data_IF_686323353881
#
_entry.id   IF_686323353881
#
_cell.length_a   1.000
_cell.length_b   1.000
_cell.length_c   1.000
_cell.angle_alpha   90.00
_cell.angle_beta   90.00
_cell.angle_gamma   90.00
#
_symmetry.space_group_name_H-M   'P 1'
#
loop_
_entity.id
_entity.type
_entity.pdbx_description
1 polymer ?
#
# COMPACT_ATOMS: atom_id res chain seq x y z
N UNK A 1 -5.72 23.93 0.51
CA UNK A 1 -5.39 24.52 1.70
C UNK A 1 -4.35 23.15 2.04
N UNK A 2 -4.96 21.92 2.42
CA UNK A 2 -4.03 20.60 2.80
C UNK A 2 -2.58 20.80 1.48
N UNK A 3 -2.92 20.77 0.27
CA UNK A 3 -2.53 20.47 -0.66
C UNK A 3 -0.57 21.73 -0.74
N UNK A 4 -1.60 22.68 -0.36
CA UNK A 4 -0.88 23.51 -0.61
C UNK A 4 0.37 24.06 1.00
N UNK A 5 -0.15 23.33 2.20
CA UNK A 5 0.40 23.61 3.26
C UNK A 5 1.57 22.19 3.31
N UNK A 6 1.23 21.45 2.60
CA UNK A 6 2.46 20.22 2.41
C UNK A 6 3.52 19.97 1.39
N UNK A 7 2.99 21.01 0.64
CA UNK A 7 3.35 20.55 -0.80
C UNK A 7 3.71 19.61 -1.24
N UNK A 8 2.72 18.38 -0.89
CA UNK A 8 2.26 17.21 -1.81
C UNK A 8 1.39 17.22 -2.59
N UNK A 9 1.46 16.68 -3.69
CA UNK A 9 -0.01 16.22 -4.34
C UNK A 9 -1.04 15.15 -3.69
N UNK A 10 -2.33 15.66 -3.52
CA UNK A 10 -3.17 15.08 -2.77
C UNK A 10 -4.19 15.05 -3.63
N UNK A 11 -3.82 15.06 -5.60
CA UNK A 11 -4.97 14.85 -6.17
C UNK A 11 -5.84 13.62 -6.06
N UNK A 12 -4.92 12.19 -6.16
CA UNK A 12 -5.51 11.32 -5.78
C UNK A 12 -6.04 10.62 -4.67
N UNK A 13 -5.84 10.84 -3.48
CA UNK A 13 -6.08 11.23 -2.28
C UNK A 13 -7.69 11.76 -2.13
N UNK A 14 -8.32 12.67 -2.61
CA UNK A 14 -9.21 13.06 -2.74
C UNK A 14 -9.99 12.16 -3.26
N UNK A 15 -9.97 11.39 -3.70
CA UNK A 15 -10.82 9.85 -3.99
C UNK A 15 -11.39 9.18 -2.97
N UNK A 16 -10.85 9.70 -1.74
CA UNK A 16 -11.86 8.94 -0.45
C UNK A 16 -13.02 10.14 -0.02
N UNK A 17 -12.67 10.92 -0.54
CA UNK A 17 -13.83 12.00 -0.36
C UNK A 17 -15.62 11.73 -1.82
N UNK A 18 -14.87 11.10 -2.50
CA UNK A 18 -15.61 11.13 -3.87
C UNK A 18 -16.38 9.40 -4.35
N UNK A 19 -15.52 8.40 -3.82
CA UNK A 19 -15.61 7.31 -4.46
C UNK A 19 -16.59 6.43 -2.94
N UNK A 20 -17.23 6.17 -3.51
CA UNK A 20 -17.71 4.81 -2.01
C UNK A 20 -17.56 3.57 -2.05
N UNK A 21 -17.91 3.10 -1.10
CA UNK A 21 -17.70 1.39 -0.79
C UNK A 21 -15.86 1.36 -0.23
N UNK A 22 -15.89 0.23 0.63
CA UNK A 22 -14.48 -0.46 1.44
C UNK A 22 -13.83 -1.17 0.36
N UNK A 23 -12.64 -0.64 0.12
CA UNK A 23 -11.56 -1.43 -0.57
C UNK A 23 -11.02 -2.78 -0.13
N UNK A 24 -10.83 -3.45 -1.01
CA UNK A 24 -10.20 -4.72 -0.35
C UNK A 24 -8.61 -4.77 -0.68
N UNK A 25 -7.60 -4.86 0.22
CA UNK A 25 -6.42 -5.31 -0.15
C UNK A 25 -5.72 -6.19 0.39
N UNK A 26 -5.32 -6.73 -0.99
CA UNK A 26 -5.15 -8.12 -1.41
C UNK A 26 -3.20 -8.39 -0.87
N UNK A 27 -2.46 -9.00 0.22
CA UNK A 27 -1.30 -8.60 0.05
C UNK A 27 -0.66 -10.31 -0.22
N UNK A 28 0.32 -10.39 -0.91
CA UNK A 28 0.87 -12.30 -1.38
C UNK A 28 2.34 -11.45 -1.17
N UNK A 29 3.37 -12.76 -0.88
CA UNK A 29 4.84 -12.29 -0.51
C UNK A 29 5.72 -13.59 -1.04
N UNK A 30 6.93 -13.30 -1.47
CA UNK A 30 7.74 -14.25 -1.72
C UNK A 30 8.84 -13.95 -1.34
N UNK A 31 9.77 -15.28 -0.90
CA UNK A 31 11.37 -15.38 -0.54
C UNK A 31 12.13 -15.85 -1.26
N UNK A 32 12.85 -15.36 -2.10
CA UNK A 32 13.52 -15.86 -3.28
C UNK A 32 15.30 -15.08 -3.28
N UNK A 33 16.58 -16.48 -3.08
CA UNK A 33 17.54 -15.70 -3.18
C UNK A 33 18.04 -14.62 -2.18
N UNK A 34 17.29 -14.45 -0.69
CA UNK A 34 17.48 -13.47 0.08
C UNK A 34 16.52 -11.89 -0.04
N UNK A 35 16.12 -12.05 -1.23
CA UNK A 35 15.28 -10.93 -1.22
C UNK A 35 13.43 -11.33 -1.27
N UNK A 36 12.87 -10.79 0.04
CA UNK A 36 11.98 -10.47 0.41
C UNK A 36 10.86 -9.43 -0.65
N UNK A 37 10.18 -10.43 -1.45
CA UNK A 37 9.26 -9.31 -2.12
C UNK A 37 7.65 -9.12 -1.52
N UNK A 38 7.36 -8.04 -1.01
CA UNK A 38 5.37 -8.18 -0.31
C UNK A 38 5.22 -6.91 -2.04
N UNK A 39 3.62 -7.53 -2.46
CA UNK A 39 2.90 -7.22 -3.39
C UNK A 39 1.62 -7.22 -2.70
N UNK A 40 1.13 -5.72 -2.65
CA UNK A 40 0.22 -4.96 -1.99
C UNK A 40 -1.13 -4.95 -3.44
N UNK A 41 -2.01 -5.77 -3.61
CA UNK A 41 -3.59 -5.00 -4.68
C UNK A 41 -4.49 -4.83 -3.54
N UNK A 42 -5.38 -3.42 -4.44
CA UNK A 42 -6.67 -3.31 -4.22
C UNK A 42 -7.54 -3.30 -5.36
N UNK A 43 -8.59 -3.44 -4.65
CA UNK A 43 -9.76 -3.79 -5.56
C UNK A 43 -10.96 -3.09 -4.96
N UNK A 44 -12.46 -2.42 -5.00
CA UNK A 44 -13.44 -1.78 -4.58
C UNK A 44 -14.44 -2.56 -5.40
N UNK A 45 -15.43 -3.09 -4.94
CA UNK A 45 -16.51 -3.54 -5.58
C UNK A 45 -17.41 -2.33 -6.05
N UNK A 46 -17.84 -2.48 -7.05
CA UNK A 46 -19.13 -0.94 -7.71
C UNK A 46 -20.28 -1.01 -6.53
N UNK A 47 -20.58 -0.17 -6.44
CA UNK A 47 -21.92 0.37 -5.60
C UNK A 47 -22.96 1.05 -6.52
N UNK A 48 -23.64 1.56 -5.96
CA UNK A 48 -25.07 1.43 -6.78
C UNK A 48 -24.85 3.22 -7.45
N UNK A 49 -25.17 3.70 -8.59
CA UNK A 49 -24.66 4.78 -9.04
C UNK A 49 -23.20 5.24 -9.26
N UNK A 50 -22.23 4.00 -8.98
CA UNK A 50 -20.81 3.92 -9.40
C UNK A 50 -20.18 2.57 -9.93
N UNK A 51 -20.02 2.49 -10.76
CA UNK A 51 -20.02 1.26 -11.71
C UNK A 51 -18.35 0.92 -11.28
N UNK A 52 -17.84 2.15 -11.85
CA UNK A 52 -16.32 1.91 -11.66
C UNK A 52 -15.53 2.47 -10.82
N UNK A 53 -14.44 2.07 -10.56
CA UNK A 53 -13.67 2.26 -9.16
C UNK A 53 -12.57 2.42 -9.48
N UNK A 54 -11.78 3.61 -9.49
CA UNK A 54 -10.18 3.72 -9.83
C UNK A 54 -9.89 3.47 -8.39
N UNK A 55 -8.51 3.16 -8.67
CA UNK A 55 -7.59 3.01 -7.33
C UNK A 55 -7.36 4.08 -6.10
N UNK A 56 -7.13 4.33 -5.22
CA UNK A 56 -7.09 5.27 -3.92
C UNK A 56 -5.99 4.85 -3.66
N UNK A 57 -5.13 6.14 -2.93
CA UNK A 57 -3.85 6.11 -2.53
C UNK A 57 -3.94 5.68 -1.00
N UNK A 58 -3.93 4.81 -0.47
CA UNK A 58 -3.51 3.79 0.41
C UNK A 58 -2.13 3.85 1.10
N UNK A 59 -1.96 4.95 2.14
CA UNK A 59 -0.62 4.29 2.66
C UNK A 59 -0.38 3.21 3.41
N UNK A 60 0.47 2.18 3.60
CA UNK A 60 0.53 0.85 4.42
C UNK A 60 1.94 1.26 4.91
N UNK A 61 1.41 0.45 6.40
CA UNK A 61 2.49 0.93 7.59
C UNK A 61 3.21 -0.67 7.08
N UNK A 62 4.24 -1.08 6.86
CA UNK A 62 4.91 -1.91 7.09
C UNK A 62 6.33 -2.21 7.58
N UNK A 63 6.55 -3.45 8.47
CA UNK A 63 7.98 -3.77 9.31
C UNK A 63 8.07 -5.04 8.81
N UNK A 64 9.56 -5.18 8.85
CA UNK A 64 9.85 -6.93 9.05
C UNK A 64 10.82 -6.93 10.20
N UNK A 65 10.12 -8.33 10.56
CA UNK A 65 11.04 -9.00 11.92
C UNK A 65 11.72 -10.03 11.32
N UNK A 66 12.80 -10.54 12.34
CA UNK A 66 13.37 -11.70 12.34
C UNK A 66 12.67 -12.50 13.38
N UNK A 67 12.96 -14.04 13.17
CA UNK A 67 12.14 -15.19 13.66
C UNK A 67 12.68 -14.74 15.16
N UNK A 68 13.20 -14.30 15.59
CA UNK A 68 13.74 -13.81 17.22
C UNK A 68 12.62 -12.52 17.98
N UNK A 69 12.10 -11.88 17.02
CA UNK A 69 11.35 -10.35 17.35
C UNK A 69 12.02 -9.51 17.02
N UNK A 70 12.98 -9.12 16.59
CA UNK A 70 14.01 -8.20 16.48
C UNK A 70 13.33 -7.46 15.08
N UNK A 71 13.55 -6.20 14.59
CA UNK A 71 13.45 -5.60 13.50
C UNK A 71 14.77 -5.73 12.54
N UNK A 72 14.37 -6.45 11.40
CA UNK A 72 14.52 -6.68 10.45
C UNK A 72 14.55 -5.81 9.61
N UNK A 73 13.68 -4.82 9.39
CA UNK A 73 13.33 -3.48 8.66
C UNK A 73 12.79 -2.74 9.91
N UNK A 74 12.77 -1.62 9.75
CA UNK A 74 11.73 -0.34 10.68
C UNK A 74 10.83 -0.32 9.81
N UNK A 75 9.47 0.53 10.45
CA UNK A 75 8.31 0.55 9.98
C UNK A 75 8.53 1.52 9.20
N UNK A 76 8.20 1.22 7.64
CA UNK A 76 7.97 2.22 6.73
C UNK A 76 6.55 2.70 6.22
N UNK A 77 6.39 3.47 5.30
CA UNK A 77 5.06 3.63 4.45
C UNK A 77 5.38 3.27 3.35
N UNK A 78 4.27 2.40 2.71
CA UNK A 78 4.34 2.07 1.41
C UNK A 78 3.29 2.87 0.64
N UNK A 79 3.37 3.31 -0.73
CA UNK A 79 2.04 3.93 -0.68
C UNK A 79 1.39 3.24 -1.77
N UNK A 80 0.14 2.21 -1.76
CA UNK A 80 -0.69 1.85 -2.56
C UNK A 80 -1.06 2.68 -3.59
N UNK A 81 -0.43 3.10 -4.37
CA UNK A 81 -1.36 4.42 -5.51
C UNK A 81 -1.61 3.68 -6.80
N UNK A 82 -1.97 2.76 -6.88
CA UNK A 82 -1.85 2.05 -8.38
C UNK A 82 -2.74 0.79 -7.79
N UNK A 83 -3.97 -0.23 -8.60
CA UNK A 83 -3.99 -1.37 -8.71
C UNK A 83 -2.93 -2.51 -7.87
N UNK A 84 -1.89 -2.42 -8.62
CA UNK A 84 -1.06 -3.48 -7.67
C UNK A 84 0.26 -2.70 -7.74
N UNK A 85 0.86 -2.89 -6.34
CA UNK A 85 2.63 -2.26 -6.03
C UNK A 85 3.29 -3.55 -5.33
N UNK A 86 4.25 -3.45 -6.61
CA UNK A 86 5.39 -4.72 -5.09
C UNK A 86 6.34 -4.05 -4.61
N UNK A 87 6.66 -4.33 -3.34
CA UNK A 87 8.20 -3.63 -2.58
C UNK A 87 8.63 -4.86 -2.32
N UNK A 88 10.22 -4.59 -2.47
CA UNK A 88 11.22 -5.68 -2.53
C UNK A 88 12.15 -4.95 -1.50
N UNK A 89 12.30 -5.43 -0.78
CA UNK A 89 13.53 -5.68 0.33
C UNK A 89 14.25 -7.02 0.32
N UNK A 90 15.85 -6.43 0.89
CA UNK A 90 17.20 -7.60 0.93
C UNK A 90 17.17 -7.47 2.12
N UNK A 91 16.69 -8.96 2.27
CA UNK A 91 17.27 -9.13 4.20
C UNK A 91 17.97 -10.18 4.13
N UNK A 92 19.62 -9.40 4.85
CA UNK A 92 20.21 -11.20 5.44
C UNK A 92 19.75 -11.38 6.57
N UNK A 93 19.81 -12.98 6.24
CA UNK A 93 19.68 -13.50 7.39
C UNK A 93 20.76 -13.07 8.98
N UNK A 94 20.17 -13.29 9.84
CA UNK A 94 21.52 -12.62 11.25
C UNK A 94 22.63 -13.70 11.07
#
# INVERSE_FOLDING_TARGET
>A
VFEDATGRDLTQFKLWYSSAGTPKVTVTDDWVNGVYSLTLTQATAPTPGQDEKLPRLIPVAVGLLYSDGSEAIATKILELDKESVTSRVIVVSP
#
